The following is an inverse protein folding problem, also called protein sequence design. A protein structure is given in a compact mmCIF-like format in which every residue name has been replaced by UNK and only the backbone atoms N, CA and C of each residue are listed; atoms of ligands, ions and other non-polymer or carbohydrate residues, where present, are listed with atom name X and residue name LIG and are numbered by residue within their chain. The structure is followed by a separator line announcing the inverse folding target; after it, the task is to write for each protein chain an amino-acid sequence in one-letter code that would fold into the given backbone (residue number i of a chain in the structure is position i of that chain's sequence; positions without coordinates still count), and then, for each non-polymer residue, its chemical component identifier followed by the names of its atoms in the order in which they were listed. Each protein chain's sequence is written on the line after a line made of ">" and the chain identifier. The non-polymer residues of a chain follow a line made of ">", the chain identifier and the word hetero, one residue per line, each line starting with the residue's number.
data_IF_825156862713
#
_entry.id   IF_825156862713
#
_cell.length_a   1.000
_cell.length_b   1.000
_cell.length_c   1.000
_cell.angle_alpha   90.00
_cell.angle_beta   90.00
_cell.angle_gamma   90.00
#
_symmetry.space_group_name_H-M   'P 1'
#
loop_
_entity.id
_entity.type
_entity.pdbx_description
1 polymer ?
#
# COMPACT_ATOMS: atom_id res chain seq x y z
N UNK A 1 -28.78 -8.11 -33.74
CA UNK A 1 -29.68 -7.14 -33.64
C UNK A 1 -28.90 -6.12 -33.14
N UNK A 2 -28.35 -6.19 -31.50
CA UNK A 2 -27.03 -5.05 -31.62
C UNK A 2 -26.23 -4.27 -32.44
N UNK A 3 -25.86 -5.21 -33.32
CA UNK A 3 -25.03 -5.13 -34.60
C UNK A 3 -25.54 -3.90 -35.05
N UNK A 4 -26.67 -4.21 -35.71
CA UNK A 4 -27.55 -3.33 -36.39
C UNK A 4 -27.53 -1.84 -35.96
N UNK A 5 -27.83 -1.96 -34.52
CA UNK A 5 -28.24 -0.58 -33.73
C UNK A 5 -26.75 0.17 -33.42
N UNK A 6 -25.52 -0.30 -33.33
CA UNK A 6 -24.25 0.00 -33.12
C UNK A 6 -24.01 1.03 -34.88
N UNK A 7 -24.55 0.27 -35.76
CA UNK A 7 -23.86 0.94 -36.91
C UNK A 7 -24.71 2.66 -37.12
N UNK A 8 -26.01 2.53 -36.87
CA UNK A 8 -26.87 3.93 -36.45
C UNK A 8 -27.63 3.83 -35.64
N UNK A 9 -26.77 4.53 -34.54
CA UNK A 9 -27.78 4.54 -33.11
C UNK A 9 -28.60 5.90 -33.71
N UNK A 10 -30.11 5.97 -33.15
CA UNK A 10 -30.59 7.03 -32.81
C UNK A 10 -30.10 8.50 -32.21
N UNK A 11 -30.04 9.68 -33.04
CA UNK A 11 -29.35 10.45 -31.77
C UNK A 11 -30.23 11.23 -30.67
N UNK A 12 -31.20 10.49 -30.35
CA UNK A 12 -32.04 10.85 -29.14
C UNK A 12 -31.51 9.91 -27.79
N UNK A 13 -30.58 8.95 -28.52
CA UNK A 13 -30.40 7.92 -27.42
C UNK A 13 -28.97 7.24 -27.29
N UNK A 14 -28.84 7.38 -25.67
CA UNK A 14 -27.59 6.99 -25.34
C UNK A 14 -27.32 5.91 -24.20
N UNK A 15 -26.82 4.38 -25.15
CA UNK A 15 -27.06 3.34 -24.50
C UNK A 15 -25.18 2.94 -24.52
N UNK A 16 -24.93 2.50 -23.13
CA UNK A 16 -24.24 2.44 -22.00
C UNK A 16 -24.14 1.03 -21.70
N UNK A 17 -23.06 0.22 -21.81
CA UNK A 17 -22.62 -1.13 -21.58
C UNK A 17 -21.53 -1.12 -21.10
N UNK A 18 -21.95 -1.42 -19.46
CA UNK A 18 -20.76 -1.96 -18.75
C UNK A 18 -20.40 -3.34 -18.71
N UNK A 19 -19.11 -3.56 -19.06
CA UNK A 19 -18.36 -5.24 -18.88
C UNK A 19 -17.42 -5.03 -17.98
N UNK A 20 -16.91 -6.08 -16.93
CA UNK A 20 -16.27 -6.25 -16.08
C UNK A 20 -15.33 -6.85 -16.65
N UNK A 21 -14.34 -6.89 -17.10
CA UNK A 21 -13.37 -8.25 -17.93
C UNK A 21 -12.72 -8.12 -19.15
N UNK A 22 -11.65 -8.09 -19.52
CA UNK A 22 -11.03 -8.21 -20.45
C UNK A 22 -11.70 -8.37 -22.11
N UNK A 23 -12.02 -7.22 -22.66
CA UNK A 23 -12.32 -8.13 -24.31
C UNK A 23 -11.02 -7.76 -25.19
N UNK A 24 -11.07 -8.61 -25.93
CA UNK A 24 -10.16 -9.28 -27.38
C UNK A 24 -11.12 -8.75 -28.12
N UNK A 25 -10.63 -7.83 -29.09
CA UNK A 25 -10.89 -7.21 -29.91
C UNK A 25 -10.95 -7.75 -31.09
N UNK A 26 -11.36 -9.20 -31.04
CA UNK A 26 -11.21 -10.32 -32.22
C UNK A 26 -12.21 -10.28 -33.51
N UNK A 27 -11.89 -9.24 -34.05
CA UNK A 27 -12.23 -9.64 -35.79
C UNK A 27 -13.88 -9.92 -36.31
N UNK A 28 -14.71 -10.10 -35.43
CA UNK A 28 -16.22 -10.18 -36.22
C UNK A 28 -17.35 -9.55 -34.74
N UNK A 29 -18.03 -9.05 -35.03
CA UNK A 29 -19.60 -9.22 -34.95
C UNK A 29 -18.96 -7.32 -34.26
N UNK A 30 -20.36 -7.59 -33.10
CA UNK A 30 -20.96 -6.14 -32.43
C UNK A 30 -19.54 -4.73 -31.70
N UNK A 31 -18.68 -5.97 -30.97
CA UNK A 31 -17.49 -5.04 -30.77
C UNK A 31 -16.63 -4.17 -31.95
N UNK A 32 -16.77 -5.00 -33.31
CA UNK A 32 -15.73 -4.43 -34.12
C UNK A 32 -16.94 -3.14 -34.53
N UNK A 33 -18.08 -3.33 -34.71
CA UNK A 33 -18.73 -2.19 -34.86
C UNK A 33 -18.51 -0.57 -33.90
N UNK A 34 -18.29 -0.94 -32.63
CA UNK A 34 -18.12 -0.20 -31.80
C UNK A 34 -16.63 0.24 -31.73
N UNK A 35 -15.94 -0.51 -31.97
CA UNK A 35 -14.26 -0.21 -32.73
C UNK A 35 -14.30 0.99 -33.07
N UNK A 36 -14.73 0.64 -34.64
CA UNK A 36 -14.83 1.66 -36.03
C UNK A 36 -15.75 2.87 -35.64
N UNK A 37 -16.28 2.60 -34.77
CA UNK A 37 -16.76 4.18 -34.44
C UNK A 37 -16.45 4.93 -33.02
N UNK A 38 -15.51 4.89 -32.73
CA UNK A 38 -14.70 4.95 -31.44
C UNK A 38 -15.73 4.82 -30.23
N UNK A 39 -15.92 3.85 -29.75
CA UNK A 39 -17.16 3.97 -28.93
C UNK A 39 -17.02 3.21 -28.01
N UNK A 40 -15.57 2.87 -27.93
CA UNK A 40 -15.20 1.74 -26.86
C UNK A 40 -13.84 2.45 -26.33
N UNK A 41 -14.43 2.85 -24.69
CA UNK A 41 -13.29 3.06 -23.42
C UNK A 41 -13.24 1.74 -22.54
N UNK A 42 -11.67 1.42 -22.53
CA UNK A 42 -11.40 0.70 -21.78
C UNK A 42 -10.80 1.03 -20.58
N UNK A 43 -11.53 0.93 -19.30
CA UNK A 43 -11.00 1.14 -17.78
C UNK A 43 -10.28 0.44 -17.07
N UNK A 44 -8.90 0.73 -17.59
CA UNK A 44 -8.06 -0.85 -16.95
C UNK A 44 -7.57 -0.34 -15.67
N UNK A 45 -7.80 -1.71 -14.92
CA UNK A 45 -7.39 -1.44 -13.51
C UNK A 45 -5.64 -1.06 -13.94
N UNK A 46 -5.62 0.37 -13.29
CA UNK A 46 -4.66 0.80 -13.33
C UNK A 46 -3.46 0.41 -11.92
N UNK A 47 -1.98 -0.61 -12.69
CA UNK A 47 -1.47 -1.13 -11.80
C UNK A 47 -0.33 0.14 -11.08
N UNK A 48 -0.04 -0.40 -10.04
CA UNK A 48 1.15 0.69 -8.57
C UNK A 48 1.21 2.01 -9.31
N UNK A 49 2.20 1.70 -10.23
CA UNK A 49 3.25 2.41 -11.06
C UNK A 49 2.39 3.68 -11.86
N UNK A 50 0.77 3.14 -12.41
CA UNK A 50 0.02 3.99 -13.24
C UNK A 50 -0.73 4.56 -12.05
N UNK A 51 -0.95 4.02 -11.45
CA UNK A 51 -2.00 4.77 -9.67
C UNK A 51 -1.35 5.85 -9.52
N UNK A 52 -0.21 5.50 -8.35
CA UNK A 52 0.76 7.05 -8.57
C UNK A 52 0.91 7.95 -9.73
N UNK A 53 0.85 7.72 -10.63
CA UNK A 53 0.81 8.85 -11.87
C UNK A 53 -0.41 9.27 -11.84
N UNK A 54 -1.25 8.95 -11.70
CA UNK A 54 -2.75 9.43 -12.25
C UNK A 54 -3.10 9.96 -10.95
N UNK A 55 -2.79 9.70 -9.74
CA UNK A 55 -2.43 10.18 -8.13
C UNK A 55 -2.00 12.12 -8.46
N UNK A 56 -0.97 11.64 -9.18
CA UNK A 56 -0.04 13.20 -9.29
C UNK A 56 -0.78 13.70 -10.65
N UNK A 57 -1.39 13.38 -11.29
CA UNK A 57 -2.16 13.90 -12.55
C UNK A 57 -3.77 14.55 -12.18
N UNK A 58 -3.74 13.74 -11.38
CA UNK A 58 -5.35 14.34 -10.28
C UNK A 58 -5.18 15.67 -9.51
N UNK A 59 -4.03 15.44 -8.38
CA UNK A 59 -3.65 16.62 -7.76
C UNK A 59 -3.49 17.79 -8.67
N UNK A 60 -2.49 18.02 -9.98
CA UNK A 60 -2.39 18.69 -11.12
C UNK A 60 -3.62 19.45 -11.67
N UNK A 61 -4.99 18.98 -12.10
CA UNK A 61 -5.79 19.49 -12.43
C UNK A 61 -6.47 19.79 -11.11
N UNK A 62 -6.52 19.65 -10.20
CA UNK A 62 -6.78 20.66 -9.11
C UNK A 62 -6.34 21.48 -8.32
N UNK A 63 -4.92 22.03 -9.33
CA UNK A 63 -3.75 23.39 -9.21
C UNK A 63 -3.21 22.95 -7.96
N UNK A 64 -2.89 21.18 -7.43
CA UNK A 64 -2.26 20.97 -6.03
C UNK A 64 -1.46 19.79 -6.75
N UNK A 65 -0.20 19.92 -5.83
CA UNK A 65 1.07 19.40 -6.28
C UNK A 65 1.62 18.53 -4.99
N UNK A 66 1.46 17.06 -5.51
CA UNK A 66 1.87 16.17 -4.95
C UNK A 66 3.61 15.35 -5.28
N UNK A 67 4.51 15.37 -3.88
CA UNK A 67 5.39 14.04 -4.47
C UNK A 67 5.10 13.13 -5.18
N UNK A 68 5.81 12.18 -5.83
CA UNK A 68 5.76 11.03 -6.01
C UNK A 68 5.94 9.81 -5.14
N UNK A 69 6.51 10.14 -3.84
CA UNK A 69 6.94 9.64 -3.06
C UNK A 69 5.84 9.92 -1.59
N UNK A 70 4.81 10.85 -2.01
CA UNK A 70 3.90 10.94 -0.97
C UNK A 70 2.75 10.56 -1.97
N UNK A 71 2.97 10.45 -3.10
CA UNK A 71 1.69 9.84 -3.36
C UNK A 71 1.48 8.62 -3.67
N UNK A 72 2.87 7.60 -3.44
CA UNK A 72 3.60 6.14 -3.26
C UNK A 72 2.73 5.85 -2.01
N UNK A 73 2.86 6.83 -0.36
CA UNK A 73 2.60 6.91 0.56
C UNK A 73 0.87 6.94 0.31
N UNK A 74 0.46 7.68 -0.34
CA UNK A 74 -0.82 7.93 0.15
C UNK A 74 -1.63 6.67 -0.23
N UNK A 75 -1.25 5.79 -1.95
CA UNK A 75 -1.75 4.82 -2.30
C UNK A 75 -1.17 3.60 -1.12
N UNK A 76 -0.07 3.39 -0.14
CA UNK A 76 -0.03 2.58 0.46
C UNK A 76 -0.81 2.49 1.69
N UNK A 77 -1.99 3.55 1.87
CA UNK A 77 -3.08 3.57 3.03
C UNK A 77 -3.89 3.79 2.46
N UNK A 78 -4.63 3.90 1.26
CA UNK A 78 -5.41 3.65 0.84
C UNK A 78 -5.57 2.21 0.10
N UNK A 79 -4.98 1.87 -0.49
CA UNK A 79 -5.03 0.53 -1.40
C UNK A 79 -5.48 1.19 -2.98
N UNK A 80 -5.26 -0.20 -3.44
CA UNK A 80 -5.39 0.44 -5.01
C UNK A 80 -6.76 1.08 -5.66
N UNK A 81 -7.63 1.12 -4.50
CA UNK A 81 -8.70 1.49 -5.15
C UNK A 81 -8.73 2.98 -5.14
N UNK A 82 -8.88 3.12 -6.81
CA UNK A 82 -8.96 4.41 -7.57
C UNK A 82 -10.18 4.78 -6.88
N UNK A 83 -11.62 4.84 -6.55
CA UNK A 83 -12.56 5.97 -6.38
C UNK A 83 -12.36 5.70 -4.66
N UNK A 84 -12.00 4.80 -3.79
CA UNK A 84 -11.43 5.30 -2.16
C UNK A 84 -9.99 6.59 -2.38
N UNK A 85 -9.29 6.47 -3.77
CA UNK A 85 -7.67 7.29 -3.41
C UNK A 85 -8.41 8.37 -3.88
N UNK A 86 -9.14 8.90 -5.02
CA UNK A 86 -10.61 9.72 -5.52
C UNK A 86 -10.86 10.72 -4.08
N UNK A 87 -11.77 9.79 -3.18
CA UNK A 87 -12.29 10.50 -1.95
C UNK A 87 -11.51 11.36 -1.04
N UNK A 88 -9.93 10.40 -1.03
CA UNK A 88 -9.12 10.72 0.17
C UNK A 88 -8.64 12.13 -0.53
N UNK A 89 -8.01 12.24 -1.57
CA UNK A 89 -7.01 13.37 -2.27
C UNK A 89 -8.89 14.59 -2.14
N UNK A 90 -9.75 14.43 -2.63
CA UNK A 90 -10.76 15.53 -2.21
C UNK A 90 -11.01 15.82 -0.92
N UNK A 91 -10.62 15.12 0.41
CA UNK A 91 -10.85 15.67 1.34
C UNK A 91 -9.35 16.00 2.08
N UNK A 92 -8.24 15.86 1.59
CA UNK A 92 -7.14 16.61 1.27
C UNK A 92 -7.07 18.09 0.69
N UNK A 93 -7.92 17.86 -0.42
CA UNK A 93 -7.88 19.34 -1.48
C UNK A 93 -8.60 20.33 -0.29
N UNK A 94 -9.54 19.90 0.40
CA UNK A 94 -10.92 20.61 0.96
C UNK A 94 -9.99 21.42 2.18
N UNK A 95 -9.11 20.07 2.93
CA UNK A 95 -8.08 20.31 3.74
C UNK A 95 -7.36 21.80 3.61
N UNK A 96 -6.51 21.42 2.61
CA UNK A 96 -5.70 22.14 2.33
C UNK A 96 -5.96 23.86 2.00
N UNK A 97 -6.78 23.95 1.67
CA UNK A 97 -7.48 25.59 1.67
C UNK A 97 -6.68 26.38 0.67
N UNK A 98 -5.86 27.51 1.20
CA UNK A 98 -4.84 27.87 -0.19
C UNK A 98 -3.60 27.20 -0.24
N UNK A 99 -3.50 26.38 0.62
CA UNK A 99 -2.22 25.49 -0.05
C UNK A 99 -2.35 24.82 -0.83
N UNK A 100 -0.62 25.03 -1.64
CA UNK A 100 -0.54 24.74 -3.57
C UNK A 100 -0.16 23.10 -3.31
N UNK A 101 0.30 22.79 -2.23
CA UNK A 101 1.85 21.32 -1.83
C UNK A 101 0.66 20.27 -0.61
N UNK A 102 0.63 19.19 -1.11
CA UNK A 102 0.35 18.12 -0.48
C UNK A 102 1.24 17.43 0.09
N UNK A 103 1.50 17.22 1.17
CA UNK A 103 2.72 17.00 2.26
C UNK A 103 2.63 15.51 2.77
N UNK A 104 3.24 14.78 3.23
CA UNK A 104 3.15 13.81 4.47
C UNK A 104 2.23 14.07 5.25
N UNK A 105 2.49 15.42 6.02
CA UNK A 105 1.96 15.46 7.05
C UNK A 105 0.24 15.73 6.75
N UNK A 106 -0.01 16.54 5.60
CA UNK A 106 -1.12 16.72 5.04
C UNK A 106 -1.91 15.59 4.83
N UNK A 107 -0.99 14.29 4.18
CA UNK A 107 -1.78 13.46 3.91
C UNK A 107 -2.11 12.42 5.54
N UNK A 108 -0.91 12.14 6.57
CA UNK A 108 -1.19 11.60 7.44
C UNK A 108 -2.28 12.78 8.11
N UNK A 109 -2.44 13.47 8.06
CA UNK A 109 -3.88 14.33 9.29
C UNK A 109 -5.02 13.87 8.52
N UNK A 110 -4.99 13.73 7.55
CA UNK A 110 -6.47 13.60 6.83
C UNK A 110 -6.96 12.01 6.02
N UNK A 111 -6.14 11.35 5.98
CA UNK A 111 -6.35 10.28 5.96
C UNK A 111 -6.58 9.03 6.58
N UNK A 112 -5.19 9.52 7.62
CA UNK A 112 -5.74 9.09 8.84
C UNK A 112 -7.14 8.93 9.76
N UNK A 113 -8.09 8.63 9.13
CA UNK A 113 -9.16 8.24 9.88
C UNK A 113 -10.37 7.21 8.73
N UNK A 114 -9.64 6.11 9.06
CA UNK A 114 -10.27 4.66 9.25
C UNK A 114 -9.79 3.93 10.60
N UNK A 115 -10.29 3.89 11.45
CA UNK A 115 -9.98 3.54 13.05
C UNK A 115 -9.22 2.03 12.88
N UNK A 116 -8.44 1.87 12.30
CA UNK A 116 -7.90 0.58 11.81
C UNK A 116 -6.17 0.75 11.60
N UNK A 117 -5.74 -0.08 12.42
CA UNK A 117 -4.27 -0.05 12.89
C UNK A 117 -3.72 -0.63 11.12
N UNK A 118 -2.48 0.23 10.82
CA UNK A 118 -1.94 -0.18 9.49
C UNK A 118 -0.38 -1.13 9.97
N UNK A 119 0.11 -1.42 9.27
CA UNK A 119 1.25 -2.08 9.51
C UNK A 119 2.41 -1.15 9.84
N UNK A 120 2.46 0.28 9.71
CA UNK A 120 2.74 0.88 9.78
C UNK A 120 3.08 1.36 11.62
N UNK A 121 2.18 1.48 12.15
CA UNK A 121 1.76 1.68 13.25
C UNK A 121 2.28 0.28 14.85
N UNK A 122 2.02 -1.00 13.71
CA UNK A 122 2.99 -2.05 14.28
C UNK A 122 4.21 -1.74 14.40
N UNK A 123 5.23 -1.20 13.29
CA UNK A 123 6.27 -1.22 13.23
C UNK A 123 7.10 -0.15 13.88
N UNK A 124 6.08 0.87 14.30
CA UNK A 124 6.16 1.84 15.33
C UNK A 124 6.39 1.39 16.82
N UNK A 125 5.43 0.77 16.82
CA UNK A 125 4.76 -0.23 18.36
C UNK A 125 6.20 -1.05 18.43
N UNK A 126 6.67 -1.82 17.64
CA UNK A 126 8.10 -2.44 17.58
C UNK A 126 9.26 -1.74 18.04
N UNK A 127 9.02 -1.07 16.75
CA UNK A 127 10.41 0.20 16.95
C UNK A 127 10.34 0.54 18.50
N UNK A 128 9.61 1.24 18.89
CA UNK A 128 9.43 2.19 19.94
C UNK A 128 9.49 1.34 21.56
N UNK A 129 9.50 -0.55 21.22
CA UNK A 129 9.70 -1.27 22.55
C UNK A 129 8.50 -1.30 23.03
N UNK A 130 7.44 -0.85 22.78
CA UNK A 130 5.80 -0.86 23.06
C UNK A 130 5.24 -2.10 22.80
N UNK A 131 5.28 -2.87 23.84
CA UNK A 131 4.84 -4.53 23.57
C UNK A 131 3.79 -4.51 23.98
N UNK A 132 2.68 -4.14 24.55
CA UNK A 132 1.34 -3.89 25.03
C UNK A 132 0.37 -3.34 23.90
N UNK A 133 1.06 -2.46 23.23
CA UNK A 133 0.72 -1.59 22.36
C UNK A 133 0.87 -2.43 20.57
N UNK A 134 2.02 -3.18 20.64
CA UNK A 134 2.18 -3.93 19.70
C UNK A 134 1.40 -5.15 19.44
N UNK A 135 1.38 -5.76 20.43
CA UNK A 135 0.23 -6.97 20.92
C UNK A 135 -0.97 -6.87 19.65
N UNK A 136 -1.83 -5.56 20.47
CA UNK A 136 -3.30 -5.17 20.48
C UNK A 136 -3.38 -5.29 18.67
N UNK A 137 -2.33 -4.35 18.07
CA UNK A 137 -2.29 -3.83 16.86
C UNK A 137 -2.21 -5.15 15.67
N UNK A 138 -0.92 -5.85 16.63
CA UNK A 138 -1.28 -7.33 15.62
C UNK A 138 -1.81 -8.16 16.01
N UNK A 139 -2.82 -7.93 16.88
CA UNK A 139 -4.07 -9.01 16.69
C UNK A 139 -5.31 -8.82 15.80
N UNK A 140 -5.73 -7.69 15.33
CA UNK A 140 -5.93 -6.88 14.73
C UNK A 140 -6.00 -6.60 13.12
N UNK A 141 -4.47 -6.63 13.09
CA UNK A 141 -4.25 -6.92 11.66
C UNK A 141 -4.35 -8.34 11.06
N UNK A 142 -4.08 -9.59 11.98
CA UNK A 142 -4.38 -10.75 12.14
C UNK A 142 -5.66 -11.15 11.78
N UNK A 143 -6.57 -10.07 12.29
CA UNK A 143 -8.45 -10.60 12.01
C UNK A 143 -8.57 -10.09 10.72
N UNK A 144 -8.00 -9.00 10.48
CA UNK A 144 -8.29 -8.64 9.28
C UNK A 144 -8.02 -8.60 7.78
N UNK A 145 -6.41 -8.86 8.03
CA UNK A 145 -5.56 -8.84 6.53
C UNK A 145 -4.88 -10.66 7.14
N UNK A 146 -4.88 -11.08 8.16
CA UNK A 146 -4.39 -12.57 8.32
C UNK A 146 -3.34 -12.95 8.47
N UNK A 147 -2.37 -13.68 9.03
CA UNK A 147 -1.35 -14.24 9.23
C UNK A 147 -0.47 -14.19 8.38
N UNK A 148 -0.50 -14.52 7.16
CA UNK A 148 0.58 -14.86 5.94
C UNK A 148 1.07 -13.33 5.43
N UNK A 149 -0.04 -12.44 5.26
CA UNK A 149 0.72 -11.18 5.13
C UNK A 149 1.13 -9.95 6.73
N UNK A 150 0.23 -10.74 7.58
CA UNK A 150 1.07 -10.08 8.72
C UNK A 150 2.96 -10.34 8.77
N UNK A 151 3.52 -11.85 8.88
CA UNK A 151 4.04 -12.68 8.44
C UNK A 151 5.33 -11.66 7.33
N UNK A 152 4.99 -11.98 6.45
CA UNK A 152 5.22 -11.23 5.41
C UNK A 152 6.06 -9.91 5.44
N UNK A 153 5.21 -8.88 6.15
CA UNK A 153 5.07 -7.56 6.09
C UNK A 153 6.10 -7.31 7.62
N UNK A 154 6.29 -8.21 8.14
CA UNK A 154 7.41 -8.11 9.32
C UNK A 154 8.55 -8.68 8.95
N UNK A 155 8.79 -9.96 8.46
CA UNK A 155 9.50 -10.37 7.48
C UNK A 155 10.85 -8.62 7.07
N UNK A 156 9.89 -8.32 5.99
CA UNK A 156 10.34 -7.15 5.28
C UNK A 156 11.24 -6.21 6.14
N UNK A 157 9.95 -5.33 7.62
CA UNK A 157 10.23 -5.03 8.05
C UNK A 157 12.17 -5.47 8.95
N UNK A 158 11.81 -6.07 9.03
CA UNK A 158 13.37 -6.91 10.16
C UNK A 158 14.24 -6.93 9.09
N UNK A 159 14.06 -7.30 8.13
CA UNK A 159 15.20 -7.36 6.76
C UNK A 159 15.46 -6.22 6.72
N UNK A 160 14.58 -5.24 6.24
CA UNK A 160 15.14 -3.51 6.27
C UNK A 160 16.08 -2.94 7.55
N UNK A 161 15.12 -3.77 8.67
CA UNK A 161 16.53 -3.00 9.36
C UNK A 161 18.19 -3.71 9.22
N UNK A 162 18.31 -5.12 9.37
CA UNK A 162 19.31 -5.46 9.01
C UNK A 162 20.43 -4.77 8.00
N UNK A 163 19.77 -4.36 6.81
CA UNK A 163 19.97 -3.45 5.99
C UNK A 163 20.33 -1.88 6.23
N UNK A 164 20.01 -1.03 6.98
CA UNK A 164 20.45 -0.05 7.70
C UNK A 164 21.87 0.16 7.87
N UNK A 165 22.65 -0.83 8.32
CA UNK A 165 23.68 -0.27 8.92
C UNK A 165 24.85 -0.01 7.83
N UNK A 166 25.05 -1.29 6.94
CA UNK A 166 25.64 -1.10 5.79
C UNK A 166 25.34 0.26 4.75
N UNK A 167 23.97 0.41 4.84
CA UNK A 167 24.31 1.43 3.79
C UNK A 167 24.03 3.17 4.56
N UNK A 168 24.49 3.35 5.83
CA UNK A 168 24.85 4.29 6.75
C UNK A 168 26.36 4.28 6.13
N UNK A 169 27.10 3.45 6.56
CA UNK A 169 28.64 2.94 6.56
C UNK A 169 28.91 4.21 4.87
N UNK A 170 27.68 3.31 3.99
CA UNK A 170 28.55 3.75 2.54
C UNK A 170 27.68 5.29 2.13
N UNK A 171 27.33 6.09 3.09
CA UNK A 171 26.71 7.52 3.13
C UNK A 171 25.68 7.53 2.52
N UNK A 172 24.89 5.96 1.60
CA UNK A 172 23.86 6.91 1.18
C UNK A 172 23.04 7.66 1.05
N UNK A 173 22.56 8.42 0.12
CA UNK A 173 21.48 9.08 0.40
C UNK A 173 20.22 9.07 1.38
N UNK A 174 19.72 9.76 2.25
CA UNK A 174 18.49 9.15 2.73
C UNK A 174 17.26 8.92 2.20
N UNK A 175 17.20 9.39 0.84
CA UNK A 175 15.75 9.15 -0.14
C UNK A 175 16.40 8.02 -0.74
N UNK A 176 17.59 6.95 -1.01
CA UNK A 176 17.85 5.91 -1.57
C UNK A 176 17.65 4.88 -0.54
N UNK A 177 17.79 5.18 0.59
CA UNK A 177 17.89 4.23 1.77
C UNK A 177 16.40 3.54 2.06
N UNK A 178 15.27 5.21 2.15
CA UNK A 178 14.18 4.60 2.32
C UNK A 178 13.90 3.80 0.95
N UNK A 179 14.12 4.25 -0.06
CA UNK A 179 13.34 3.52 -1.25
C UNK A 179 14.11 1.88 -1.38
N UNK A 180 15.34 1.40 -1.06
CA UNK A 180 15.78 -0.02 -0.68
C UNK A 180 14.73 -0.43 0.48
N UNK A 181 14.79 -0.18 1.68
CA UNK A 181 14.08 -0.58 2.97
C UNK A 181 12.47 -0.65 2.09
N UNK A 182 12.08 0.72 1.32
CA UNK A 182 10.95 0.27 0.70
C UNK A 182 9.64 0.85 1.99
N UNK A 183 10.22 1.87 2.45
CA UNK A 183 9.31 2.97 3.52
C UNK A 183 9.91 4.57 2.75
N UNK A 184 8.44 4.90 3.43
CA UNK A 184 8.72 6.40 2.87
C UNK A 184 10.17 7.39 3.83
N UNK A 185 10.33 8.17 3.10
CA UNK A 185 11.60 8.81 4.06
C UNK A 185 11.58 9.48 4.71
N UNK A 186 10.26 9.79 5.34
CA UNK A 186 9.98 10.31 6.55
C UNK A 186 10.26 9.48 7.60
N UNK A 187 9.53 8.31 7.66
CA UNK A 187 9.74 6.93 8.64
C UNK A 187 11.17 6.34 8.67
N UNK A 188 12.43 6.94 7.41
CA UNK A 188 13.55 6.19 7.80
C UNK A 188 13.84 6.36 9.50
N UNK A 189 13.86 7.52 9.56
CA UNK A 189 14.21 8.08 10.93
C UNK A 189 13.94 7.28 12.03
N UNK A 190 12.83 6.37 12.23
CA UNK A 190 11.72 5.34 12.92
C UNK A 190 12.75 4.13 12.66
N UNK A 191 13.14 3.44 11.62
CA UNK A 191 13.91 2.95 11.28
C UNK A 191 14.78 2.49 11.59
N UNK A 192 15.93 3.84 11.87
CA UNK A 192 17.25 4.18 12.13
C UNK A 192 17.21 3.86 13.65
N UNK A 193 16.09 4.60 14.43
CA UNK A 193 15.40 4.53 15.84
C UNK A 193 16.14 2.77 16.43
N UNK A 194 14.86 2.50 15.44
CA UNK A 194 14.61 0.73 16.22
C UNK A 194 16.10 -0.04 16.06
N UNK A 195 16.67 0.42 15.10
CA UNK A 195 17.91 -0.81 14.61
C UNK A 195 19.13 -0.04 15.76
N UNK A 196 19.17 0.63 16.67
CA UNK A 196 19.65 0.80 17.23
C UNK A 196 19.26 -0.31 18.71
N UNK A 197 18.21 -0.22 18.70
CA UNK A 197 17.49 -0.86 20.06
C UNK A 197 17.44 -2.52 19.68
N UNK A 198 18.20 -3.22 18.36
CA UNK A 198 18.09 -4.29 18.24
C UNK A 198 19.27 -4.42 17.75
N UNK A 199 20.11 -5.77 18.27
CA UNK A 199 21.42 -6.27 17.99
C UNK A 199 21.30 -7.19 16.87
N UNK A 200 22.66 -7.63 16.41
CA UNK A 200 22.42 -8.32 15.00
C UNK A 200 22.45 -9.46 15.53
N UNK A 201 22.94 -10.22 16.42
CA UNK A 201 21.93 -11.35 17.10
C UNK A 201 21.00 -11.48 17.42
N UNK A 202 20.01 -10.61 18.01
CA UNK A 202 18.41 -10.65 17.91
C UNK A 202 17.51 -10.23 16.57
N UNK A 203 18.23 -9.51 15.87
CA UNK A 203 17.93 -10.02 14.54
C UNK A 203 18.18 -10.78 13.79
N UNK A 204 19.35 -11.90 13.64
CA UNK A 204 19.42 -13.10 13.49
C UNK A 204 18.22 -14.39 14.43
N UNK A 205 17.98 -14.13 15.50
CA UNK A 205 17.32 -15.03 16.20
C UNK A 205 15.84 -14.43 15.79
N UNK A 206 15.10 -12.96 15.65
CA UNK A 206 13.89 -12.94 14.74
C UNK A 206 13.56 -13.23 13.99
N UNK A 207 14.59 -13.30 12.47
CA UNK A 207 14.51 -13.68 11.36
C UNK A 207 14.09 -15.11 11.43
N UNK A 208 15.47 -15.94 11.97
CA UNK A 208 14.46 -17.15 12.74
C UNK A 208 13.35 -17.77 13.02
N UNK A 209 13.27 -17.43 13.75
CA UNK A 209 11.66 -17.51 14.59
C UNK A 209 10.34 -17.38 13.65
N UNK A 210 10.64 -15.86 12.56
CA UNK A 210 9.75 -15.58 11.42
C UNK A 210 9.61 -16.67 10.60
N UNK A 211 11.24 -17.53 9.87
CA UNK A 211 11.00 -18.32 9.31
C UNK A 211 10.20 -19.81 9.60
N UNK A 212 10.31 -20.07 11.10
CA UNK A 212 9.63 -21.20 11.75
C UNK A 212 7.98 -21.01 11.81
N UNK A 213 8.25 -19.44 11.70
CA UNK A 213 6.38 -19.29 11.66
C UNK A 213 5.79 -19.67 10.52
N UNK A 214 6.20 -18.98 9.58
CA UNK A 214 5.91 -19.23 8.56
C UNK A 214 6.00 -20.35 7.93
N UNK A 215 6.47 -21.32 8.25
CA UNK A 215 6.76 -22.99 7.84
C UNK A 215 5.18 -23.49 8.71
N UNK A 216 5.08 -23.41 9.78
CA UNK A 216 4.12 -23.42 10.70
C UNK A 216 2.80 -23.20 10.21
N UNK A 217 2.57 -22.11 10.11
CA UNK A 217 1.72 -21.29 9.10
C UNK A 217 0.98 -22.18 8.01
N UNK A 218 1.99 -22.52 7.22
CA UNK A 218 2.10 -23.71 5.91
C UNK A 218 1.98 -24.82 5.37
N UNK A 219 2.21 -25.37 6.94
CA UNK A 219 2.09 -26.75 7.20
C UNK A 219 1.34 -27.72 8.40
N UNK A 220 1.12 -26.32 9.49
CA UNK A 220 0.22 -26.91 10.29
C UNK A 220 -0.73 -26.57 10.35
N UNK A 221 -2.15 -27.07 10.99
CA UNK A 221 -3.32 -26.52 11.39
C UNK A 221 -3.28 -25.72 12.69
N UNK A 222 -2.16 -25.08 12.86
CA UNK A 222 -1.61 -24.19 14.19
C UNK A 222 -2.56 -23.10 14.78
N UNK A 223 -2.63 -22.94 16.03
CA UNK A 223 -3.66 -21.59 16.28
C UNK A 223 -2.63 -20.57 15.98
N UNK A 224 -2.71 -19.15 14.72
CA UNK A 224 -2.42 -18.69 14.11
C UNK A 224 -2.02 -17.37 15.63
N UNK A 225 -2.82 -17.28 16.29
CA UNK A 225 -2.79 -16.08 17.41
C UNK A 225 -1.80 -16.71 18.64
N UNK A 226 -1.47 -18.20 18.58
CA UNK A 226 -0.27 -19.02 19.76
C UNK A 226 0.76 -18.18 19.08
N UNK A 227 0.57 -18.84 17.43
CA UNK A 227 2.50 -18.44 16.97
C UNK A 227 2.71 -16.95 16.68
N UNK A 228 1.77 -15.97 16.60
CA UNK A 228 2.00 -14.61 16.39
C UNK A 228 2.17 -14.28 17.77
N UNK A 229 1.78 -14.47 19.41
CA UNK A 229 2.33 -14.42 20.36
C UNK A 229 3.75 -15.09 20.61
N UNK A 230 4.03 -16.06 20.23
CA UNK A 230 5.65 -16.61 20.66
C UNK A 230 6.39 -15.84 20.01
N UNK A 231 6.03 -15.01 18.19
CA UNK A 231 6.93 -14.39 17.48
C UNK A 231 7.05 -13.15 18.33
N UNK A 232 6.09 -12.44 18.44
CA UNK A 232 5.92 -11.44 18.99
C UNK A 232 6.76 -11.32 20.38
N UNK A 233 6.73 -12.71 21.86
CA UNK A 233 7.76 -12.83 22.71
C UNK A 233 8.96 -12.67 22.26
N UNK A 234 9.04 -13.15 21.09
CA UNK A 234 10.98 -13.34 20.91
C UNK A 234 11.47 -11.82 20.45
N UNK A 235 10.63 -11.59 19.63
CA UNK A 235 10.86 -9.59 19.00
C UNK A 235 11.13 -9.05 20.56
N UNK A 236 9.81 -9.09 21.85
CA UNK A 236 10.18 -8.53 22.93
C UNK A 236 11.23 -8.67 23.82
N UNK A 237 11.45 -9.98 24.15
CA UNK A 237 12.96 -10.72 24.58
C UNK A 237 14.15 -9.78 24.83
N UNK A 238 14.91 -9.94 26.06
CA UNK A 238 16.31 -9.01 26.28
C UNK A 238 16.90 -10.12 25.55
#
# INVERSE_FOLDING_TARGET
>A
MLERYAKNPPEFSVLVFLFNGTIKTSEKGFLKVLAEHDFIFEAKALKEVSLVNWITQYADLHKKKIARVDAEFLLSLVGENRGMLEMQLEKIFASLGEKNEITFKEIEANVVSTKEYSIFNLQDAIGARKKTEAVKIAFQILEKDGIILLLAMLNKYFTSLMQIPEMLEQKLPEQMIARVVGTHPYYLKNFVAARKLFSDAKLLEISKVLFDSDVAVKSTSADHKTILLLLLQTIFSE
#
